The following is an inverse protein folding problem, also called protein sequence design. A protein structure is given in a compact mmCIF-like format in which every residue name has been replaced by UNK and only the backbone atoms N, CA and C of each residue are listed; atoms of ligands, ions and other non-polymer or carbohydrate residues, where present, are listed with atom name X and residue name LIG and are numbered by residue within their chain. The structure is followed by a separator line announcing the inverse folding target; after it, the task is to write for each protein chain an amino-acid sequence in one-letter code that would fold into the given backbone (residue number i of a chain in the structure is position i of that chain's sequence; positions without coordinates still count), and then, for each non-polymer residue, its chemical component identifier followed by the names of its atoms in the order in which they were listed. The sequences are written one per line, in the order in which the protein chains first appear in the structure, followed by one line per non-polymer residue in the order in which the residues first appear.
data_IF_722169858543
#
_entry.id   IF_722169858543
#
_cell.length_a   1.000
_cell.length_b   1.000
_cell.length_c   1.000
_cell.angle_alpha   90.00
_cell.angle_beta   90.00
_cell.angle_gamma   90.00
#
_symmetry.space_group_name_H-M   'P 1'
#
loop_
_entity.id
_entity.type
_entity.pdbx_description
1 polymer ?
#
# COMPACT_ATOMS: atom_id res chain seq x y z
N UNK A 1 7.29 14.86 20.91
CA UNK A 1 6.35 14.91 20.02
C UNK A 1 5.60 13.66 19.59
N UNK A 2 4.37 12.90 19.65
CA UNK A 2 3.93 11.76 18.88
C UNK A 2 3.78 12.16 17.16
N UNK A 3 5.06 11.05 16.64
CA UNK A 3 4.66 11.11 14.96
C UNK A 3 3.81 9.79 14.73
N UNK A 4 2.55 10.38 14.60
CA UNK A 4 1.42 9.32 14.42
C UNK A 4 1.27 8.41 12.99
N UNK A 5 1.94 9.10 12.36
CA UNK A 5 2.20 8.46 11.21
C UNK A 5 3.04 9.17 10.42
N UNK A 6 3.73 8.61 9.19
CA UNK A 6 4.39 9.64 8.30
C UNK A 6 3.78 8.95 6.67
N UNK A 7 3.35 10.15 5.74
CA UNK A 7 2.97 9.63 4.35
C UNK A 7 4.53 9.63 4.01
N UNK A 8 4.33 8.92 3.16
CA UNK A 8 5.21 9.11 1.48
C UNK A 8 4.53 9.57 0.65
N UNK A 9 4.64 10.71 0.02
CA UNK A 9 3.89 11.49 -1.06
C UNK A 9 3.89 10.34 -2.13
N UNK A 10 2.62 9.93 -2.31
CA UNK A 10 1.50 8.92 -3.00
C UNK A 10 0.88 10.43 -3.40
N UNK A 11 1.10 10.97 -4.85
CA UNK A 11 -0.16 11.88 -5.42
C UNK A 11 -0.45 11.19 -6.61
N UNK A 12 -1.82 11.41 -7.19
CA UNK A 12 -2.41 10.85 -8.67
C UNK A 12 -1.85 12.34 -8.93
N UNK A 13 -1.28 12.45 -10.55
CA UNK A 13 -0.98 13.64 -11.26
C UNK A 13 -2.37 14.55 -11.35
N UNK A 14 -3.18 14.10 -11.50
CA UNK A 14 -5.05 13.93 -11.58
C UNK A 14 -5.30 14.90 -10.82
N UNK A 15 -5.02 14.84 -9.60
CA UNK A 15 -5.73 16.22 -8.00
C UNK A 15 -4.11 17.31 -8.30
N UNK A 16 -4.07 17.77 -9.50
CA UNK A 16 -3.20 18.55 -9.50
C UNK A 16 -1.75 18.92 -9.01
N UNK A 17 -1.26 17.80 -8.30
CA UNK A 17 0.27 18.26 -7.56
C UNK A 17 1.13 18.47 -8.79
N UNK A 18 1.73 19.30 -8.74
CA UNK A 18 3.09 19.68 -9.46
C UNK A 18 4.28 19.45 -9.42
N UNK A 19 4.60 19.00 -8.38
CA UNK A 19 5.50 18.69 -7.49
C UNK A 19 6.13 17.28 -8.41
N UNK A 20 7.50 17.26 -8.00
CA UNK A 20 7.98 16.06 -8.43
C UNK A 20 8.28 15.07 -7.18
N UNK A 21 7.73 14.41 -7.46
CA UNK A 21 7.42 13.29 -5.66
C UNK A 21 8.21 12.73 -5.65
N UNK A 22 8.58 12.38 -6.54
CA UNK A 22 10.12 11.07 -6.30
C UNK A 22 11.48 12.12 -5.68
N UNK A 23 11.54 13.02 -6.09
CA UNK A 23 12.57 14.25 -5.47
C UNK A 23 12.24 14.62 -3.93
N UNK A 24 10.87 14.39 -3.47
CA UNK A 24 10.55 15.22 -2.33
C UNK A 24 10.72 13.71 -1.30
N UNK A 25 10.81 12.52 -1.65
CA UNK A 25 10.85 11.77 -1.25
C UNK A 25 11.70 11.59 0.12
N UNK A 26 11.83 10.63 1.21
CA UNK A 26 13.02 10.20 1.64
C UNK A 26 13.60 9.02 1.32
N UNK A 27 14.80 8.44 1.13
CA UNK A 27 15.33 7.47 0.42
C UNK A 27 14.68 5.93 1.06
N UNK A 28 14.21 4.99 0.27
CA UNK A 28 13.74 4.11 0.81
C UNK A 28 14.30 3.23 2.03
N UNK A 29 15.36 3.18 2.15
CA UNK A 29 15.81 2.73 3.29
C UNK A 29 15.39 4.12 4.60
N UNK A 30 16.06 4.83 4.68
CA UNK A 30 15.47 6.34 5.78
C UNK A 30 13.68 5.80 6.08
N UNK A 31 13.15 5.70 5.01
CA UNK A 31 11.38 5.80 4.91
C UNK A 31 11.15 4.12 5.81
N UNK A 32 11.78 3.24 5.48
CA UNK A 32 12.08 2.23 5.84
C UNK A 32 12.29 2.19 7.83
N UNK A 33 13.07 2.99 7.68
CA UNK A 33 13.56 2.71 9.35
C UNK A 33 12.57 3.28 9.95
N UNK A 34 12.34 4.14 9.67
CA UNK A 34 10.90 5.26 10.19
C UNK A 34 9.66 4.52 10.42
N UNK A 35 9.53 3.79 9.08
CA UNK A 35 8.62 2.90 9.67
C UNK A 35 8.40 1.66 10.99
N UNK A 36 9.94 0.75 10.87
CA UNK A 36 9.98 0.41 11.72
C UNK A 36 10.39 0.59 13.11
N UNK A 37 10.80 1.86 13.05
CA UNK A 37 10.89 2.82 14.38
C UNK A 37 9.11 2.96 15.13
N UNK A 38 7.87 3.41 14.03
CA UNK A 38 6.88 3.50 14.91
C UNK A 38 6.30 2.03 15.20
N UNK A 39 6.89 1.02 14.32
CA UNK A 39 6.52 -0.57 14.81
C UNK A 39 6.86 -0.75 15.96
N UNK A 40 8.21 -0.45 16.42
CA UNK A 40 8.73 -0.53 17.83
C UNK A 40 7.61 0.28 18.98
N UNK A 41 7.74 1.88 18.53
CA UNK A 41 6.87 2.13 19.51
C UNK A 41 5.35 1.41 19.55
N UNK A 42 4.76 1.01 18.67
CA UNK A 42 3.73 0.28 19.43
C UNK A 42 3.56 -0.66 19.74
N UNK A 43 4.65 -1.76 19.33
CA UNK A 43 4.62 -3.03 19.79
C UNK A 43 5.23 -3.05 21.46
N UNK A 44 6.11 -1.65 21.49
CA UNK A 44 6.61 -2.33 23.09
C UNK A 44 7.53 -2.94 23.53
N UNK A 45 6.67 -3.59 24.49
CA UNK A 45 7.45 -5.28 25.21
C UNK A 45 7.17 -6.17 24.18
N UNK A 46 6.15 -6.00 23.15
CA UNK A 46 6.27 -7.34 22.31
C UNK A 46 6.72 -7.29 21.19
N UNK A 47 7.82 -6.28 21.23
CA UNK A 47 8.54 -6.25 20.09
C UNK A 47 8.93 -7.13 19.58
N UNK A 48 10.25 -7.67 20.57
CA UNK A 48 11.12 -9.36 20.31
C UNK A 48 10.16 -9.72 19.71
N UNK A 49 8.76 -10.35 20.62
CA UNK A 49 8.03 -11.56 19.56
C UNK A 49 7.21 -11.25 18.26
N UNK A 50 7.26 -9.71 18.18
CA UNK A 50 6.78 -9.69 16.70
C UNK A 50 7.92 -9.87 15.46
N UNK A 51 8.88 -9.46 15.62
CA UNK A 51 10.06 -9.58 15.26
C UNK A 51 10.62 -11.21 15.06
N UNK A 52 10.44 -11.77 15.75
CA UNK A 52 10.56 -13.46 15.79
C UNK A 52 9.61 -14.73 14.91
N UNK A 53 8.30 -13.71 15.23
CA UNK A 53 7.02 -14.28 14.36
C UNK A 53 7.41 -13.67 12.18
N UNK A 54 8.03 -12.46 12.34
CA UNK A 54 8.31 -12.24 10.97
C UNK A 54 9.40 -12.93 10.77
N UNK A 55 10.44 -12.82 11.36
CA UNK A 55 11.64 -13.94 10.52
C UNK A 55 10.81 -14.69 10.16
N UNK A 56 10.16 -15.42 11.14
CA UNK A 56 9.64 -16.86 10.82
C UNK A 56 8.45 -16.61 9.56
N UNK A 57 7.77 -15.64 9.22
CA UNK A 57 7.25 -15.68 8.04
C UNK A 57 7.67 -15.66 7.44
N UNK A 58 9.23 -14.65 6.67
CA UNK A 58 9.63 -14.55 5.70
C UNK A 58 10.76 -15.54 5.18
N UNK A 59 10.97 -16.30 6.52
CA UNK A 59 11.48 -17.87 6.17
C UNK A 59 10.52 -18.99 5.21
N UNK A 60 9.42 -18.69 5.67
CA UNK A 60 8.43 -20.02 5.30
C UNK A 60 6.87 -19.49 4.17
N UNK A 61 7.52 -18.50 3.69
CA UNK A 61 6.40 -17.70 2.55
C UNK A 61 6.46 -18.36 1.50
N UNK A 62 5.41 -19.77 1.39
CA UNK A 62 4.60 -20.36 0.43
C UNK A 62 3.42 -19.45 -0.49
N UNK A 63 3.71 -19.41 -1.51
CA UNK A 63 2.92 -19.25 -2.55
C UNK A 63 2.04 -17.83 -2.30
N UNK A 64 2.70 -16.56 -2.22
CA UNK A 64 1.93 -15.16 -2.47
C UNK A 64 1.03 -14.95 -3.15
N UNK A 65 -0.56 -14.76 -2.36
CA UNK A 65 -1.26 -13.91 -3.46
C UNK A 65 -1.11 -12.52 -3.89
N UNK A 66 -1.53 -12.89 -5.00
CA UNK A 66 -1.81 -10.97 -5.93
C UNK A 66 -2.18 -10.65 -4.82
N UNK A 67 -1.41 -9.14 -5.17
CA UNK A 67 -1.49 -7.69 -4.34
C UNK A 67 -3.44 -7.52 -4.56
N UNK A 68 -4.30 -7.71 -3.81
CA UNK A 68 -5.70 -6.82 -3.91
C UNK A 68 -5.81 -4.88 -3.58
N UNK A 69 -7.26 -4.98 -3.55
CA UNK A 69 -7.37 -3.95 -2.36
C UNK A 69 -7.55 -4.73 -1.23
N UNK A 70 -7.10 -4.42 -0.13
CA UNK A 70 -6.46 -5.43 1.05
C UNK A 70 -7.27 -4.93 2.16
N UNK A 71 -7.09 -3.38 2.22
CA UNK A 71 -8.12 -2.65 2.78
C UNK A 71 -9.75 -2.87 2.94
N UNK A 72 -10.60 -1.84 2.86
CA UNK A 72 -12.28 -1.78 3.38
C UNK A 72 -12.73 -1.09 1.72
N UNK A 73 -11.44 -1.06 0.77
CA UNK A 73 -11.95 -0.04 -0.10
C UNK A 73 -12.56 -1.30 -1.24
N UNK A 74 -13.64 -0.94 -1.87
CA UNK A 74 -14.40 -1.76 -2.84
C UNK A 74 -15.04 -2.93 -1.91
N UNK A 75 -15.28 -2.95 -0.54
CA UNK A 75 -15.49 -3.49 0.38
C UNK A 75 -16.81 -3.40 0.94
N UNK A 76 -15.90 -2.20 1.72
CA UNK A 76 -16.96 -1.55 2.81
C UNK A 76 -17.03 -0.16 2.80
N UNK A 77 -16.21 0.17 1.67
CA UNK A 77 -15.85 1.45 1.88
C UNK A 77 -15.41 1.64 0.50
N UNK A 78 -15.91 2.71 0.21
CA UNK A 78 -14.89 3.83 -1.45
C UNK A 78 -15.22 5.61 -1.26
N UNK A 79 -14.56 6.36 -2.70
CA UNK A 79 -14.34 7.30 -2.23
C UNK A 79 -15.45 8.03 -2.88
N UNK A 80 -15.64 9.14 -3.10
CA UNK A 80 -16.52 10.04 -3.95
C UNK A 80 -16.29 11.53 -3.85
N UNK A 81 -15.93 11.74 -5.01
CA UNK A 81 -15.01 13.05 -5.59
C UNK A 81 -15.82 14.18 -5.73
N UNK A 82 -15.80 15.24 -5.48
CA UNK A 82 -16.60 16.90 -5.64
C UNK A 82 -17.36 16.97 -6.96
N UNK A 83 -16.83 16.20 -8.14
CA UNK A 83 -17.78 15.81 -9.23
C UNK A 83 -18.67 14.50 -9.59
N UNK A 84 -18.82 14.29 -8.09
CA UNK A 84 -19.93 13.25 -7.96
C UNK A 84 -19.75 11.35 -8.76
N UNK A 85 -17.99 11.50 -8.65
CA UNK A 85 -17.75 10.07 -9.37
C UNK A 85 -17.13 9.46 -8.16
N UNK A 86 -17.76 8.04 -8.35
CA UNK A 86 -17.48 7.16 -7.44
C UNK A 86 -16.38 5.96 -7.67
N UNK A 87 -15.10 6.18 -6.95
CA UNK A 87 -13.73 5.07 -6.75
C UNK A 87 -13.85 4.05 -5.80
N UNK A 88 -13.15 3.03 -6.27
CA UNK A 88 -12.25 2.47 -4.67
C UNK A 88 -11.86 2.79 -3.58
N UNK A 89 -11.52 3.44 -4.03
CA UNK A 89 -10.19 4.32 -3.32
C UNK A 89 -9.75 5.51 -3.63
N UNK A 90 -9.86 6.85 -2.61
CA UNK A 90 -8.65 8.06 -3.50
C UNK A 90 -7.52 7.96 -3.99
N UNK A 91 -6.70 7.12 -4.10
CA UNK A 91 -5.86 6.76 -5.16
C UNK A 91 -6.16 5.98 -6.64
N UNK A 92 -7.68 5.96 -6.32
CA UNK A 92 -7.33 5.41 -7.86
C UNK A 92 -8.30 6.20 -8.65
N UNK A 93 -8.37 6.49 -10.05
CA UNK A 93 -9.39 6.62 -10.33
C UNK A 93 -10.07 5.71 -11.34
N UNK A 94 -10.09 4.71 -11.59
CA UNK A 94 -10.47 3.58 -12.27
C UNK A 94 -10.58 2.23 -11.28
N UNK A 95 -12.06 1.76 -10.75
CA UNK A 95 -12.76 1.99 -11.97
C UNK A 95 -13.49 3.15 -11.13
N UNK A 96 -14.49 4.09 -11.89
CA UNK A 96 -15.14 5.08 -11.84
C UNK A 96 -16.95 4.90 -12.12
N UNK A 97 -17.23 5.15 -11.19
CA UNK A 97 -18.79 5.50 -11.65
C UNK A 97 -19.47 6.43 -11.43
N UNK A 98 -20.00 7.33 -11.96
CA UNK A 98 -20.56 8.50 -11.93
C UNK A 98 -22.31 8.15 -11.35
N UNK A 99 -22.00 8.95 -10.45
CA UNK A 99 -23.22 9.29 -9.09
C UNK A 99 -24.64 10.30 -9.69
N UNK A 100 -24.36 11.22 -10.97
CA UNK A 100 -25.42 12.03 -11.52
C UNK A 100 -26.47 10.87 -12.52
N UNK A 101 -25.60 9.89 -13.29
CA UNK A 101 -26.25 9.12 -13.57
C UNK A 101 -26.96 7.82 -13.02
N UNK A 102 -26.80 7.59 -12.57
CA UNK A 102 -27.21 6.33 -11.38
C UNK A 102 -27.10 6.32 -9.81
N UNK A 103 -27.90 5.63 -9.64
CA UNK A 103 -28.58 5.41 -7.87
C UNK A 103 -27.21 4.84 -7.51
N UNK A 104 -26.90 5.52 -6.13
CA UNK A 104 -25.95 5.15 -5.24
C UNK A 104 -25.92 3.60 -5.04
N UNK A 105 -26.78 2.90 -5.03
CA UNK A 105 -27.11 1.36 -4.94
C UNK A 105 -26.71 0.48 -6.02
N UNK A 106 -27.10 0.96 -7.02
CA UNK A 106 -26.52 0.52 -8.15
C UNK A 106 -24.86 0.80 -8.55
N UNK A 107 -24.47 1.88 -8.88
CA UNK A 107 -23.54 2.29 -8.46
C UNK A 107 -22.42 1.49 -7.35
N UNK A 108 -22.87 1.15 -6.79
CA UNK A 108 -21.95 0.68 -5.18
C UNK A 108 -21.77 -0.95 -5.98
N UNK A 109 -22.95 -1.92 -6.66
CA UNK A 109 -22.99 -3.07 -7.25
C UNK A 109 -21.90 -3.18 -8.09
N UNK A 110 -21.57 -2.41 -9.11
CA UNK A 110 -21.22 -2.10 -10.12
C UNK A 110 -19.90 -2.03 -10.24
N UNK A 111 -19.34 -0.88 -9.17
CA UNK A 111 -17.61 -0.95 -8.61
C UNK A 111 -17.11 -2.06 -7.62
N UNK A 112 -18.21 -2.68 -7.05
CA UNK A 112 -17.55 -4.13 -6.69
C UNK A 112 -17.23 -4.89 -7.25
N UNK A 113 -17.94 -5.18 -8.09
CA UNK A 113 -18.33 -6.12 -9.54
C UNK A 113 -16.39 -5.94 -10.04
N UNK A 114 -16.56 -4.22 -10.72
CA UNK A 114 -15.21 -3.99 -11.47
C UNK A 114 -13.98 -4.05 -10.49
N UNK A 115 -13.73 -3.52 -9.33
CA UNK A 115 -12.61 -3.88 -8.04
C UNK A 115 -12.27 -5.51 -8.35
N UNK A 116 -12.88 -6.29 -8.74
CA UNK A 116 -12.66 -7.61 -8.27
C UNK A 116 -11.23 -8.02 -9.66
N UNK A 117 -11.64 -7.19 -10.64
CA UNK A 117 -10.35 -7.14 -11.58
C UNK A 117 -9.13 -6.39 -11.17
N UNK A 118 -9.11 -5.78 -10.24
CA UNK A 118 -7.89 -5.09 -9.56
C UNK A 118 -6.67 -6.01 -8.92
N UNK A 119 -6.22 -7.33 -9.15
CA UNK A 119 -5.40 -7.78 -9.49
C UNK A 119 -4.06 -7.42 -9.73
N UNK A 120 -3.21 -7.83 -8.49
CA UNK A 120 -1.97 -7.06 -8.63
C UNK A 120 -1.09 -7.47 -10.18
N UNK A 121 -0.26 -6.53 -9.99
CA UNK A 121 1.06 -7.17 -10.78
C UNK A 121 1.99 -8.14 -10.69
N UNK A 122 1.71 -8.62 -12.28
CA UNK A 122 2.88 -10.59 -11.42
C UNK A 122 3.59 -10.04 -11.16
N UNK A 123 4.93 -8.91 -11.35
CA UNK A 123 5.96 -8.85 -10.29
C UNK A 123 6.11 -9.31 -8.43
N UNK A 124 4.69 -8.85 -8.08
CA UNK A 124 3.77 -9.11 -6.86
C UNK A 124 3.83 -10.38 -6.47
N UNK A 125 3.38 -11.25 -7.68
CA UNK A 125 3.30 -12.69 -7.60
C UNK A 125 3.78 -14.09 -6.99
N UNK A 126 4.37 -14.40 -5.92
CA UNK A 126 5.50 -15.12 -5.45
C UNK A 126 6.54 -14.64 -4.90
N UNK A 127 6.37 -12.94 -4.60
CA UNK A 127 7.26 -12.02 -3.67
C UNK A 127 7.53 -12.68 -2.27
N UNK A 128 8.94 -12.69 -2.23
CA UNK A 128 9.08 -13.11 -0.28
C UNK A 128 9.28 -12.41 0.29
N UNK A 129 8.77 -11.09 -0.13
CA UNK A 129 8.50 -10.31 0.85
C UNK A 129 7.42 -9.31 0.99
N UNK A 130 6.54 -10.08 0.68
CA UNK A 130 5.00 -9.89 0.92
C UNK A 130 4.59 -9.96 2.57
N UNK A 131 5.19 -10.33 3.18
CA UNK A 131 4.63 -10.17 4.74
C UNK A 131 5.09 -8.67 4.92
N UNK A 132 6.04 -8.51 4.52
CA UNK A 132 6.47 -6.99 5.08
C UNK A 132 6.89 -5.81 4.06
N UNK A 133 6.13 -6.10 3.09
CA UNK A 133 5.46 -4.92 1.88
C UNK A 133 4.29 -4.84 2.23
N UNK A 134 4.16 -3.86 2.57
CA UNK A 134 2.44 -3.05 3.05
C UNK A 134 1.71 -2.51 1.78
N UNK A 135 2.29 -3.13 0.71
CA UNK A 135 1.83 -2.34 -0.76
C UNK A 135 0.79 -2.97 -1.59
N UNK A 136 -0.17 -2.39 -1.14
CA UNK A 136 -1.46 -2.39 -2.09
C UNK A 136 -1.68 -2.35 -3.27
N UNK A 137 -3.00 -2.58 -3.99
CA UNK A 137 -2.59 -2.41 -5.89
C UNK A 137 -2.88 -0.59 -5.94
N UNK A 138 -3.40 0.02 -5.18
CA UNK A 138 -3.80 1.04 -5.36
C UNK A 138 -2.22 1.81 -5.21
N UNK A 139 -1.84 1.54 -4.43
CA UNK A 139 -0.48 2.30 -4.17
C UNK A 139 0.63 1.93 -5.67
N UNK A 140 1.13 0.42 -5.63
CA UNK A 140 1.56 0.21 -6.98
C UNK A 140 1.22 0.42 -8.27
N UNK A 141 -0.33 1.06 -8.24
CA UNK A 141 -0.40 1.36 -9.82
C UNK A 141 -0.05 3.28 -9.20
N UNK A 142 -0.26 3.62 -8.39
CA UNK A 142 -0.07 5.06 -8.49
C UNK A 142 1.84 5.12 -8.66
N UNK A 143 2.21 4.38 -7.49
CA UNK A 143 3.90 4.19 -8.16
C UNK A 143 4.29 3.96 -9.60
N UNK A 144 3.40 3.09 -10.26
CA UNK A 144 4.00 2.46 -11.54
C UNK A 144 3.82 4.03 -12.40
N UNK A 145 2.76 4.57 -12.59
CA UNK A 145 2.08 5.70 -12.86
C UNK A 145 3.12 6.74 -12.89
N UNK A 146 3.60 6.99 -11.91
CA UNK A 146 4.61 8.23 -11.35
C UNK A 146 5.54 7.91 -11.74
N UNK A 147 6.13 6.95 -11.79
CA UNK A 147 7.73 6.45 -11.85
C UNK A 147 8.33 5.71 -13.11
N UNK A 148 6.93 4.98 -13.63
CA UNK A 148 7.44 3.70 -14.82
C UNK A 148 7.30 2.49 -13.94
N UNK A 149 7.96 1.99 -12.78
CA UNK A 149 7.92 0.97 -12.15
C UNK A 149 7.72 1.08 -10.60
N UNK A 150 8.33 -0.12 -9.46
CA UNK A 150 7.97 0.41 -8.20
C UNK A 150 9.40 -0.59 -7.92
N UNK A 151 10.23 0.19 -7.99
CA UNK A 151 11.85 -0.09 -7.03
C UNK A 151 11.51 0.55 -6.04
N UNK A 152 11.36 1.62 -5.97
CA UNK A 152 10.77 2.40 -4.18
C UNK A 152 10.79 1.78 -3.49
N UNK A 153 9.22 0.83 -3.78
CA UNK A 153 8.45 0.61 -2.88
C UNK A 153 8.99 -0.86 -2.77
N UNK A 154 9.67 -1.55 -3.74
CA UNK A 154 10.40 -3.01 -3.38
C UNK A 154 11.96 -3.04 -2.75
N UNK A 155 12.86 -1.64 -3.04
CA UNK A 155 13.26 -1.11 -1.75
C UNK A 155 13.46 -1.10 -0.76
N UNK A 156 11.89 -0.37 -0.03
CA UNK A 156 11.66 -0.35 1.08
C UNK A 156 11.57 -1.50 1.35
N UNK A 157 10.68 -2.29 1.24
CA UNK A 157 10.34 -3.63 1.58
C UNK A 157 11.82 -4.77 1.78
N UNK A 158 12.90 -4.59 0.60
CA UNK A 158 14.08 -5.13 1.02
C UNK A 158 14.82 -4.78 2.42
N UNK A 159 14.48 -3.35 2.18
CA UNK A 159 15.22 -2.63 3.72
C UNK A 159 15.10 -2.63 4.82
N UNK A 160 13.04 -3.11 4.91
CA UNK A 160 12.47 -3.57 6.07
C UNK A 160 13.08 -5.15 6.71
N UNK A 161 13.12 -5.99 5.71
CA UNK A 161 13.18 -7.55 5.50
C UNK A 161 14.93 -7.64 6.47
N UNK A 162 16.17 -6.56 5.55
CA UNK A 162 17.53 -6.51 6.11
C UNK A 162 17.17 -5.79 8.23
N UNK A 163 16.38 -5.03 8.51
CA UNK A 163 16.01 -4.40 9.57
C UNK A 163 15.65 -5.61 10.54
N UNK A 164 14.87 -6.40 9.78
CA UNK A 164 14.03 -7.79 10.78
C UNK A 164 15.05 -8.70 10.41
N UNK A 165 16.13 -9.37 9.81
CA UNK A 165 16.73 -9.98 9.59
C UNK A 165 18.19 -9.32 10.97
N UNK A 166 18.79 -8.81 11.01
CA UNK A 166 19.57 -7.89 12.03
C UNK A 166 18.75 -7.91 13.36
N UNK A 167 17.60 -7.97 13.36
CA UNK A 167 16.91 -7.55 14.67
C UNK A 167 17.40 -9.04 16.12
N UNK A 168 18.19 -8.57 16.90
CA UNK A 168 18.49 -9.50 18.21
C UNK A 168 17.25 -10.63 18.12
N UNK A 169 17.97 -11.61 17.95
CA UNK A 169 17.36 -13.06 18.53
C UNK A 169 17.59 -13.29 19.93
N UNK A 170 16.10 -12.93 21.15
CA UNK A 170 16.42 -13.22 21.87
C UNK A 170 16.07 -14.42 22.57
#
# INVERSE_FOLDING_TARGET
AEVNSYMFPLSRPECGSLRNIPAERLDADKAARIEMQYVEYKKGNDMARYMHDLKYTLAHVEGTRACSLECRAAKSSCWINWQGILTPCVMLDQPAVDLKKIPMTTAWQQLLEEAKELVSHTECEGCHLRPVCNVCYAAAHCEKTITGNMDYLCQMAKAKEQIIMDYPSV
#
